data_IF_032193712424
#
_entry.id   IF_032193712424
#
_cell.length_a   1.000
_cell.length_b   1.000
_cell.length_c   1.000
_cell.angle_alpha   90.00
_cell.angle_beta   90.00
_cell.angle_gamma   90.00
#
_symmetry.space_group_name_H-M   'P 1'
#
loop_
_entity.id
_entity.type
_entity.pdbx_description
1 polymer ?
#
# COMPACT_ATOMS: atom_id res chain seq x y z
N UNK A 1 -4.16 24.64 -1.36
CA UNK A 1 -3.03 23.79 -0.69
C UNK A 1 -2.61 23.20 -2.00
N UNK A 2 -1.47 23.55 -2.42
CA UNK A 2 -0.08 22.85 -3.98
C UNK A 2 0.72 21.93 -2.97
N UNK A 3 0.16 20.80 -3.90
CA UNK A 3 1.28 19.89 -3.68
C UNK A 3 2.24 19.23 -4.55
N UNK A 4 3.46 19.51 -4.30
CA UNK A 4 4.40 18.86 -4.83
C UNK A 4 4.64 17.16 -5.23
N UNK A 5 5.04 17.15 -6.38
CA UNK A 5 5.36 16.01 -6.45
C UNK A 5 6.21 15.23 -5.58
N UNK A 6 7.41 15.77 -4.76
CA UNK A 6 7.89 15.63 -3.78
C UNK A 6 7.29 15.46 -2.17
N UNK A 7 6.81 16.46 -1.86
CA UNK A 7 5.23 16.16 -0.77
C UNK A 7 4.49 15.64 -1.07
N UNK A 8 4.10 15.25 -2.39
CA UNK A 8 3.69 13.70 -2.42
C UNK A 8 4.33 12.31 -2.07
N UNK A 9 5.40 12.41 -2.69
CA UNK A 9 5.91 11.18 -2.28
C UNK A 9 6.48 10.75 -1.01
N UNK A 10 7.28 12.02 -0.28
CA UNK A 10 7.44 12.33 0.95
C UNK A 10 6.14 12.11 2.24
N UNK A 11 5.01 12.42 1.50
CA UNK A 11 3.55 11.80 2.52
C UNK A 11 3.48 10.18 2.17
N UNK A 12 3.74 9.29 0.99
CA UNK A 12 3.73 8.64 0.36
C UNK A 12 5.02 7.48 1.44
N UNK A 13 6.61 8.10 1.92
CA UNK A 13 7.17 6.81 2.85
C UNK A 13 6.95 7.21 3.99
N UNK A 14 6.36 8.31 4.61
CA UNK A 14 5.85 8.70 5.93
C UNK A 14 4.71 7.75 6.11
N UNK A 15 3.87 7.62 5.52
CA UNK A 15 2.56 6.96 5.46
C UNK A 15 3.14 5.25 5.06
N UNK A 16 3.82 4.98 4.74
CA UNK A 16 4.36 3.55 4.48
C UNK A 16 5.12 2.81 5.91
N UNK A 17 5.72 3.83 6.44
CA UNK A 17 6.73 3.39 7.96
C UNK A 17 5.01 3.74 8.78
N UNK A 18 4.05 4.08 8.60
CA UNK A 18 3.17 4.14 9.47
C UNK A 18 1.72 2.32 9.27
N UNK A 19 2.71 1.48 9.04
CA UNK A 19 1.90 0.22 8.88
C UNK A 19 0.23 0.22 9.38
N UNK A 20 0.44 0.43 10.35
CA UNK A 20 -1.12 0.58 11.06
C UNK A 20 -1.73 1.00 10.29
N UNK A 21 -2.07 2.31 9.20
CA UNK A 21 -2.75 2.59 8.47
C UNK A 21 -3.18 1.99 7.31
N UNK A 22 -2.43 1.12 6.78
CA UNK A 22 -2.54 0.20 5.47
C UNK A 22 -2.42 -1.28 6.13
N UNK A 23 -1.61 -1.57 6.72
CA UNK A 23 -1.53 -3.17 7.05
C UNK A 23 -2.66 -3.91 7.94
N UNK A 24 -3.66 -4.69 7.38
CA UNK A 24 -4.37 -5.05 7.98
C UNK A 24 -4.23 -6.45 9.30
N UNK A 25 -2.57 -6.94 8.88
CA UNK A 25 -2.01 -7.72 10.01
C UNK A 25 -1.42 -7.01 11.17
N UNK A 26 -1.61 -5.72 10.67
CA UNK A 26 -1.16 -5.53 12.40
C UNK A 26 -2.00 -5.18 13.52
N UNK A 27 -1.76 -5.46 14.95
CA UNK A 27 -2.29 -5.28 16.05
C UNK A 27 -3.36 -3.98 15.68
N UNK A 28 -2.78 -2.55 15.78
CA UNK A 28 -3.41 -1.62 16.28
C UNK A 28 -4.58 -0.55 14.86
N UNK A 29 -4.32 -2.37 13.81
CA UNK A 29 -5.13 -1.20 12.59
C UNK A 29 -6.70 -0.90 12.91
N UNK A 30 -7.25 -1.77 13.69
CA UNK A 30 -8.07 -1.72 14.09
C UNK A 30 -8.95 -0.45 15.32
N UNK A 31 -7.64 -0.43 15.55
CA UNK A 31 -7.62 0.84 16.87
C UNK A 31 -7.63 2.55 16.43
N UNK A 32 -8.88 3.06 16.68
CA UNK A 32 -9.85 4.89 16.12
C UNK A 32 -8.33 5.54 16.86
N UNK A 33 -8.19 4.89 17.94
CA UNK A 33 -7.36 6.41 18.75
C UNK A 33 -5.92 6.35 18.06
N UNK A 34 -5.22 4.83 17.87
CA UNK A 34 -3.76 5.08 17.40
C UNK A 34 -3.71 5.25 15.67
N UNK A 35 -5.22 5.09 15.30
CA UNK A 35 -5.08 5.84 14.21
C UNK A 35 -5.04 7.01 13.68
N UNK A 36 -5.52 7.77 14.64
CA UNK A 36 -5.78 9.22 15.01
C UNK A 36 -4.26 9.96 15.22
N UNK A 37 -3.61 8.92 16.42
CA UNK A 37 -2.26 9.73 16.44
C UNK A 37 -1.27 9.45 15.55
N UNK A 38 -1.37 8.48 14.32
CA UNK A 38 -0.49 8.25 13.97
C UNK A 38 -0.67 9.39 12.57
N UNK A 39 -1.99 9.90 12.02
CA UNK A 39 -2.38 10.89 10.85
C UNK A 39 -1.53 12.13 11.85
N UNK A 40 -1.77 12.08 12.87
CA UNK A 40 -1.15 13.88 13.66
C UNK A 40 0.20 13.50 13.47
N UNK A 41 0.76 12.59 13.89
CA UNK A 41 2.09 12.61 14.08
C UNK A 41 2.47 12.87 12.15
N UNK A 42 1.76 11.99 11.32
CA UNK A 42 2.22 12.16 9.56
C UNK A 42 2.05 14.26 9.32
N UNK A 43 0.79 15.00 9.41
CA UNK A 43 0.47 15.91 9.86
C UNK A 43 1.25 17.23 10.28
N UNK A 44 1.97 16.46 11.72
CA UNK A 44 3.07 17.19 12.03
C UNK A 44 4.38 17.10 11.59
N UNK A 45 4.70 16.14 10.68
CA UNK A 45 6.07 16.12 10.17
C UNK A 45 5.86 16.52 9.22
N UNK A 46 4.71 16.50 8.13
CA UNK A 46 4.93 17.79 6.96
C UNK A 46 4.30 19.60 7.30
N UNK A 47 4.30 19.61 8.62
CA UNK A 47 4.11 21.07 8.72
C UNK A 47 2.73 21.16 8.08
N UNK A 48 1.84 20.62 8.09
CA UNK A 48 0.29 20.14 7.41
C UNK A 48 -0.56 20.53 8.04
N UNK A 49 -2.06 20.57 7.67
CA UNK A 49 -3.46 20.19 8.57
C UNK A 49 -3.32 18.69 8.53
N UNK A 50 -4.18 18.20 8.97
CA UNK A 50 -4.50 16.73 9.04
C UNK A 50 -5.48 16.23 8.11
N UNK A 51 -6.47 17.64 8.18
CA UNK A 51 -7.38 16.79 6.96
C UNK A 51 -7.09 17.06 5.65
N UNK A 52 -5.95 17.95 5.66
CA UNK A 52 -5.73 18.16 3.96
C UNK A 52 -4.69 16.70 3.64
N UNK A 53 -3.83 16.51 4.68
CA UNK A 53 -3.01 15.33 4.75
C UNK A 53 -3.58 14.06 4.30
N UNK A 54 -4.93 13.73 5.21
CA UNK A 54 -6.09 12.72 4.75
C UNK A 54 -6.65 12.55 3.42
N UNK A 55 -7.26 13.86 3.12
CA UNK A 55 -8.24 14.10 2.25
C UNK A 55 -6.69 13.90 0.90
N UNK A 56 -5.39 14.13 0.44
CA UNK A 56 -4.30 14.18 -0.26
C UNK A 56 -4.23 12.07 -0.70
N UNK A 57 -3.94 11.93 0.63
CA UNK A 57 -3.59 10.32 0.72
C UNK A 57 -4.25 9.57 0.11
N UNK A 58 -5.71 10.14 0.27
CA UNK A 58 -7.38 9.34 -0.36
C UNK A 58 -6.82 9.38 -1.65
N UNK A 59 -7.09 10.54 -2.07
CA UNK A 59 -6.72 10.73 -3.70
C UNK A 59 -5.45 10.11 -4.81
N UNK A 60 -4.40 9.94 -3.67
CA UNK A 60 -2.85 9.24 -4.47
C UNK A 60 -3.25 8.06 -4.28
N UNK A 61 -4.11 7.44 -3.28
CA UNK A 61 -4.52 5.72 -2.88
C UNK A 61 -5.51 5.66 -4.30
N UNK A 62 -6.60 6.54 -4.52
CA UNK A 62 -7.54 6.72 -5.59
C UNK A 62 -6.72 6.55 -7.05
N UNK A 63 -5.90 7.22 -7.29
CA UNK A 63 -4.80 6.99 -8.41
C UNK A 63 -4.00 6.03 -8.54
N UNK A 64 -3.56 5.53 -7.63
CA UNK A 64 -2.80 4.19 -7.12
C UNK A 64 -3.61 3.05 -7.88
N UNK A 65 -5.19 2.65 -7.42
CA UNK A 65 -6.20 2.28 -7.71
C UNK A 65 -6.43 1.78 -9.21
N UNK A 66 -6.27 3.37 -9.95
CA UNK A 66 -7.08 3.84 -11.04
C UNK A 66 -5.38 2.96 -12.08
N UNK A 67 -4.25 3.21 -11.75
CA UNK A 67 -3.18 2.85 -12.16
C UNK A 67 -2.91 1.44 -12.26
N UNK A 68 -3.30 0.75 -11.59
CA UNK A 68 -3.46 -0.73 -11.30
C UNK A 68 -4.44 -1.17 -12.28
N UNK A 69 -5.73 -0.75 -12.79
CA UNK A 69 -6.50 -1.54 -13.43
C UNK A 69 -6.09 -0.85 -14.47
N UNK A 70 -5.57 -0.44 -15.04
CA UNK A 70 -4.86 0.01 -16.18
C UNK A 70 -4.30 -1.54 -16.91
N UNK A 71 -2.69 -1.23 -15.96
CA UNK A 71 -1.84 -2.64 -16.05
C UNK A 71 -2.75 -3.53 -16.36
N UNK A 72 -3.46 -4.27 -15.55
CA UNK A 72 -4.35 -5.37 -15.53
C UNK A 72 -5.39 -5.77 -17.09
N UNK A 73 -5.92 -4.32 -17.77
CA UNK A 73 -6.79 -4.65 -18.79
C UNK A 73 -5.52 -4.25 -19.81
N UNK A 74 -4.42 -4.25 -20.05
CA UNK A 74 -3.37 -3.99 -20.97
C UNK A 74 -2.81 -5.76 -21.06
N UNK A 75 -2.84 -6.44 -19.98
CA UNK A 75 -2.96 -8.11 -19.93
C UNK A 75 -4.00 -9.20 -20.80
N UNK A 76 -4.68 -8.01 -20.34
CA UNK A 76 -6.62 -8.89 -21.08
C UNK A 76 -6.23 -9.48 -22.56
N UNK A 77 -5.66 -9.73 -23.21
CA UNK A 77 -5.57 -10.29 -25.12
C UNK A 77 -4.93 -10.93 -25.18
N UNK A 78 -4.00 -11.91 -24.50
CA UNK A 78 -3.16 -13.02 -25.01
C UNK A 78 -1.85 -13.65 -23.94
N UNK A 79 -2.08 -14.66 -23.35
CA UNK A 79 -1.22 -15.61 -23.04
C UNK A 79 -0.05 -14.71 -22.00
N UNK A 80 -0.25 -15.09 -20.57
CA UNK A 80 0.89 -15.99 -19.65
C UNK A 80 2.28 -15.02 -20.00
N UNK A 81 2.66 -14.03 -20.31
CA UNK A 81 3.60 -13.00 -19.70
C UNK A 81 3.21 -11.93 -18.34
N UNK A 82 3.82 -12.46 -17.50
CA UNK A 82 4.19 -11.21 -16.15
C UNK A 82 4.83 -10.40 -16.32
N UNK A 83 3.90 -9.52 -17.41
CA UNK A 83 4.76 -7.99 -17.56
C UNK A 83 4.33 -7.08 -16.70
N UNK A 84 5.07 -6.85 -15.68
CA UNK A 84 4.96 -6.11 -15.04
C UNK A 84 4.86 -4.53 -15.46
N UNK A 85 3.88 -4.03 -15.64
CA UNK A 85 3.30 -2.69 -15.96
C UNK A 85 3.87 -1.67 -15.39
N UNK A 86 5.21 -1.19 -15.21
CA UNK A 86 5.60 0.06 -14.48
C UNK A 86 4.52 1.26 -15.07
N UNK A 87 4.03 1.31 -14.17
CA UNK A 87 3.13 2.31 -14.40
C UNK A 87 4.19 4.13 -14.60
N UNK A 88 3.91 4.75 -15.67
CA UNK A 88 4.87 5.92 -15.74
C UNK A 88 4.37 7.20 -14.59
N UNK A 89 3.31 6.74 -13.84
CA UNK A 89 2.79 7.54 -12.66
C UNK A 89 3.81 7.58 -11.26
N UNK A 90 4.39 8.94 -11.08
CA UNK A 90 5.60 9.62 -10.74
C UNK A 90 5.76 8.80 -9.02
N UNK A 91 4.63 8.59 -8.54
CA UNK A 91 4.30 7.82 -7.47
C UNK A 91 3.49 6.62 -7.55
N UNK A 92 4.00 5.20 -8.51
CA UNK A 92 3.39 3.84 -8.54
C UNK A 92 4.40 3.21 -7.74
N UNK A 93 5.73 3.64 -8.16
CA UNK A 93 6.72 2.53 -7.32
C UNK A 93 7.22 3.07 -5.90
N UNK A 94 6.70 4.43 -5.76
CA UNK A 94 6.53 4.10 -3.95
C UNK A 94 5.34 3.89 -3.28
N UNK A 95 4.48 3.49 -4.12
CA UNK A 95 3.34 2.95 -3.69
C UNK A 95 3.27 1.24 -3.92
N UNK A 96 4.60 1.12 -4.34
CA UNK A 96 4.51 -0.62 -4.23
C UNK A 96 4.34 -1.64 -3.26
N UNK A 97 4.44 -1.38 -2.00
CA UNK A 97 3.91 -1.66 -1.16
C UNK A 97 2.55 -1.96 -0.49
N UNK A 98 1.59 -1.53 -1.11
CA UNK A 98 0.44 -2.08 -0.94
C UNK A 98 -0.21 -3.05 -2.04
N UNK A 99 0.92 -3.51 -2.62
CA UNK A 99 1.20 -4.57 -3.39
C UNK A 99 0.73 -5.85 -2.99
N UNK A 100 1.77 -5.78 -1.97
CA UNK A 100 2.45 -7.40 -1.27
C UNK A 100 0.82 -7.42 -0.61
N UNK A 101 0.03 -6.71 -0.48
CA UNK A 101 -0.95 -7.20 0.50
C UNK A 101 -1.85 -8.22 -0.05
N UNK A 102 -1.74 -8.31 -1.63
CA UNK A 102 -2.69 -8.82 -2.22
C UNK A 102 -2.39 -10.48 -2.82
N UNK A 103 -1.01 -10.72 -2.52
CA UNK A 103 -0.43 -12.35 -2.57
C UNK A 103 -1.08 -13.09 -1.84
N UNK A 104 -1.77 -13.54 -2.55
CA UNK A 104 -2.11 -15.51 -1.74
C UNK A 104 -0.93 -15.54 -1.13
N UNK A 105 -1.14 -15.98 0.85
CA UNK A 105 -0.24 -16.60 1.38
C UNK A 105 -0.13 -18.28 0.68
N UNK A 106 1.31 -17.96 0.29
CA UNK A 106 1.52 -19.45 -0.30
C UNK A 106 1.32 -20.55 0.91
N UNK A 107 0.11 -20.84 1.09
CA UNK A 107 -0.49 -22.28 2.10
C UNK A 107 0.68 -23.09 2.33
N UNK A 108 1.81 -23.10 2.88
CA UNK A 108 2.88 -24.35 3.19
C UNK A 108 2.07 -24.80 3.54
N UNK A 109 1.87 -26.05 2.49
CA UNK A 109 1.18 -27.52 3.00
C UNK A 109 2.03 -27.95 3.99
N UNK A 110 1.43 -28.12 5.39
CA UNK A 110 1.96 -29.06 6.24
C UNK A 110 2.35 -30.24 6.00
N UNK A 111 3.67 -30.48 5.58
CA UNK A 111 4.20 -31.87 5.29
C UNK A 111 3.86 -32.85 6.80
N UNK A 112 2.77 -33.74 5.92
CA UNK A 112 2.48 -34.84 6.87
C UNK A 112 4.05 -35.96 7.88
N UNK A 113 4.09 -35.26 8.84
CA UNK A 113 4.90 -35.90 9.25
C UNK A 113 4.36 -37.70 9.72
N UNK A 114 4.25 -38.80 8.63
CA UNK A 114 4.73 -39.89 8.84
C UNK A 114 5.98 -40.12 9.47
N UNK A 115 5.90 -40.52 10.84
CA UNK A 115 6.50 -40.86 11.77
C UNK A 115 6.60 -42.69 11.58
N UNK A 116 7.35 -43.08 10.90
CA UNK A 116 7.62 -44.82 10.70
C UNK A 116 8.13 -44.71 12.00
N UNK A 117 7.44 -45.33 13.45
CA UNK A 117 8.13 -45.70 14.13
C UNK A 117 8.45 -47.37 13.81
N UNK A 118 9.54 -47.69 13.89
CA UNK A 118 9.76 -49.34 13.83
C UNK A 118 9.12 -50.28 15.07
#
# INVERSE_FOLDING_TARGET
MEWSNDDCLQLIDIYNDHELLWNPKHPYHYSKNKKNEAWASISSALGREEKGVRQKMTSLLGSFRSQRSKGKKSIGTGKGAVEVYVSKWFAFDRMRFLLDKDEPNNTIDSQSVSTNLC
#
